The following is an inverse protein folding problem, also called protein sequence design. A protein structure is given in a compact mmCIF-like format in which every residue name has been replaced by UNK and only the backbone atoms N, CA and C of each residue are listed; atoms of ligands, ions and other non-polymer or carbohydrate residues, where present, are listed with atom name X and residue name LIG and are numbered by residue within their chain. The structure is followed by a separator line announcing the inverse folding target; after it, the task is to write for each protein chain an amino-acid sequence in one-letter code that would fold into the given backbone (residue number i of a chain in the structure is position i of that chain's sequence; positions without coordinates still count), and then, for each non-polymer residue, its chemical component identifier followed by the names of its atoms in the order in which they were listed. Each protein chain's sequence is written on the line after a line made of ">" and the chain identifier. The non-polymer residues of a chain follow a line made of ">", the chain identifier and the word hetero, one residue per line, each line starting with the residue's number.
data_IF_169908532411
#
_entry.id   IF_169908532411
#
_cell.length_a   1.000
_cell.length_b   1.000
_cell.length_c   1.000
_cell.angle_alpha   90.00
_cell.angle_beta   90.00
_cell.angle_gamma   90.00
#
_symmetry.space_group_name_H-M   'P 1'
#
loop_
_entity.id
_entity.type
_entity.pdbx_description
1 polymer ?
#
# COMPACT_ATOMS: atom_id res chain seq x y z
N UNK A 1 -3.61 -12.83 13.12
CA UNK A 1 -2.38 -12.06 12.87
C UNK A 1 -1.02 -12.38 13.39
N UNK A 2 0.04 -12.78 12.29
CA UNK A 2 1.24 -13.26 13.80
C UNK A 2 2.24 -11.92 13.68
N UNK A 3 2.83 -11.77 14.46
CA UNK A 3 3.58 -10.10 14.76
C UNK A 3 4.67 -10.41 13.53
N UNK A 4 4.88 -11.47 13.08
CA UNK A 4 6.11 -11.14 11.63
C UNK A 4 5.21 -11.97 11.05
N UNK A 5 5.49 -11.43 9.05
CA UNK A 5 4.75 -12.22 8.41
C UNK A 5 5.98 -11.08 7.03
N UNK A 6 6.39 -12.13 6.59
CA UNK A 6 7.37 -12.03 5.17
C UNK A 6 8.16 -10.82 5.64
N UNK A 7 9.00 -10.94 6.77
CA UNK A 7 10.25 -10.43 7.25
C UNK A 7 9.40 -9.19 7.61
N UNK A 8 8.53 -8.48 7.41
CA UNK A 8 7.99 -7.38 8.50
C UNK A 8 7.55 -7.81 9.78
N UNK A 9 7.51 -6.83 10.96
CA UNK A 9 7.00 -6.42 11.86
C UNK A 9 6.24 -6.50 11.90
N UNK A 10 4.86 -6.32 12.67
CA UNK A 10 3.98 -5.65 12.95
C UNK A 10 3.67 -5.13 14.46
N UNK A 11 3.59 -3.66 14.64
CA UNK A 11 3.21 -3.44 16.12
C UNK A 11 2.58 -2.02 15.83
N UNK A 12 1.90 -2.09 17.29
CA UNK A 12 1.35 -0.59 17.80
C UNK A 12 2.23 0.39 17.58
N UNK A 13 1.73 1.61 16.87
CA UNK A 13 2.54 2.89 17.70
C UNK A 13 3.18 2.74 18.82
N UNK A 14 2.45 2.49 20.46
CA UNK A 14 3.01 2.08 21.59
C UNK A 14 4.51 1.91 21.86
N UNK A 15 4.04 -0.29 20.96
CA UNK A 15 5.31 -0.63 20.76
C UNK A 15 5.91 -0.30 19.73
N UNK A 16 6.02 0.36 19.30
CA UNK A 16 7.05 1.21 18.22
C UNK A 16 7.57 2.32 18.88
N UNK A 17 6.92 2.66 19.44
CA UNK A 17 7.59 4.43 20.33
C UNK A 17 7.62 5.26 19.44
N UNK A 18 6.36 5.42 18.74
CA UNK A 18 6.25 6.30 17.79
C UNK A 18 5.37 7.32 18.21
N UNK A 19 5.21 8.78 18.50
CA UNK A 19 4.54 9.79 18.59
C UNK A 19 3.40 10.05 17.00
N UNK A 20 2.40 10.33 18.07
CA UNK A 20 1.12 10.29 16.93
C UNK A 20 1.76 12.10 15.94
N UNK A 21 1.65 12.05 14.63
CA UNK A 21 1.90 13.47 13.50
C UNK A 21 1.54 14.62 14.15
N UNK A 22 2.69 15.53 14.27
CA UNK A 22 1.83 16.56 14.70
C UNK A 22 0.98 17.51 13.81
N UNK A 23 0.32 18.62 13.73
CA UNK A 23 -0.65 19.43 13.10
C UNK A 23 -0.04 19.66 12.16
N UNK A 24 1.38 19.85 11.56
CA UNK A 24 1.84 20.59 10.70
C UNK A 24 2.16 19.76 9.99
N UNK A 25 2.26 18.17 10.46
CA UNK A 25 2.81 17.41 9.18
C UNK A 25 1.55 16.92 8.89
N UNK A 26 0.41 16.89 9.47
CA UNK A 26 -0.81 16.34 9.24
C UNK A 26 -1.24 17.36 7.94
N UNK A 27 -0.83 18.64 8.04
CA UNK A 27 -1.52 19.40 6.93
C UNK A 27 -0.50 19.55 6.16
N UNK A 28 0.61 19.35 5.93
CA UNK A 28 1.77 19.10 5.09
C UNK A 28 1.13 18.17 4.01
N UNK A 29 0.87 16.88 5.05
CA UNK A 29 0.54 15.42 4.21
C UNK A 29 -1.01 15.61 3.75
N UNK A 30 -1.37 15.98 3.82
CA UNK A 30 -2.58 16.75 3.48
C UNK A 30 -2.54 17.42 1.89
N UNK A 31 -1.92 18.83 2.37
CA UNK A 31 -1.34 19.09 0.70
C UNK A 31 -0.71 18.57 -0.16
N UNK A 32 -0.17 17.70 0.42
CA UNK A 32 0.93 16.47 -0.62
C UNK A 32 -0.14 15.53 -1.36
N UNK A 33 -1.54 15.05 -0.66
CA UNK A 33 -2.26 14.50 -1.03
C UNK A 33 -3.45 14.85 -1.76
N UNK A 34 -3.49 16.30 -1.82
CA UNK A 34 -4.79 17.24 -2.64
C UNK A 34 -3.81 17.60 -3.91
N UNK A 35 -2.50 18.37 -3.85
CA UNK A 35 -1.87 18.24 -5.14
C UNK A 35 -1.89 16.93 -5.85
N UNK A 36 -1.23 15.91 -5.68
CA UNK A 36 -1.58 14.26 -6.12
C UNK A 36 -2.52 13.95 -6.77
N UNK A 37 -3.69 14.24 -5.51
CA UNK A 37 -5.12 13.64 -6.48
C UNK A 37 -5.56 14.87 -7.52
N UNK A 38 -5.47 16.30 -7.38
CA UNK A 38 -5.28 16.85 -8.71
C UNK A 38 -4.62 16.16 -9.63
N UNK A 39 -3.72 15.83 -9.96
CA UNK A 39 -3.00 15.25 -10.97
C UNK A 39 -3.60 13.86 -11.60
N UNK A 40 -4.11 13.04 -10.42
CA UNK A 40 -5.20 12.17 -10.93
C UNK A 40 -6.31 12.51 -11.56
N UNK A 41 -7.45 13.29 -10.99
CA UNK A 41 -8.26 13.93 -11.38
C UNK A 41 -8.31 14.77 -12.88
N UNK A 42 -7.23 14.97 -13.24
CA UNK A 42 -6.88 15.63 -14.31
C UNK A 42 -6.60 14.51 -15.97
N UNK A 43 -6.25 13.56 -15.47
CA UNK A 43 -6.07 12.08 -16.12
C UNK A 43 -7.59 12.38 -16.93
N UNK A 44 -7.80 12.41 -18.35
CA UNK A 44 -8.90 12.64 -19.43
C UNK A 44 -9.51 10.79 -18.83
N UNK A 45 -10.90 10.53 -18.85
CA UNK A 45 -11.37 9.19 -18.64
C UNK A 45 -10.72 8.13 -19.49
N UNK A 46 -10.28 8.32 -20.72
CA UNK A 46 -9.80 7.47 -22.25
C UNK A 46 -8.46 7.25 -21.96
N UNK A 47 -7.58 8.01 -21.09
CA UNK A 47 -6.46 7.63 -20.38
C UNK A 47 -6.10 7.05 -19.15
N UNK A 48 -7.39 6.81 -18.51
CA UNK A 48 -7.22 6.39 -16.98
C UNK A 48 -7.11 4.50 -17.41
N UNK A 49 -6.31 3.75 -16.60
CA UNK A 49 -6.04 2.33 -16.99
C UNK A 49 -7.60 1.71 -16.26
N UNK A 50 -8.37 0.97 -17.28
CA UNK A 50 -9.75 0.79 -16.65
C UNK A 50 -9.29 -0.56 -16.51
N UNK A 51 -8.41 -1.16 -17.29
CA UNK A 51 -7.89 -2.77 -16.68
C UNK A 51 -6.21 -2.75 -16.81
N UNK A 52 -6.56 -3.42 -15.12
CA UNK A 52 -5.22 -3.42 -13.99
C UNK A 52 -5.37 -5.18 -13.72
N UNK A 53 -3.93 -5.96 -14.30
CA UNK A 53 -3.72 -7.01 -14.54
C UNK A 53 -4.09 -7.82 -13.15
N UNK A 54 -4.81 -8.77 -13.20
CA UNK A 54 -4.82 -9.34 -11.96
C UNK A 54 -3.14 -9.51 -10.69
N UNK A 55 -2.49 -9.96 -11.75
CA UNK A 55 -1.38 -9.40 -10.80
C UNK A 55 -0.56 -8.14 -10.30
N UNK A 56 -1.51 -7.12 -10.05
CA UNK A 56 -1.31 -6.03 -9.68
C UNK A 56 -1.61 -6.33 -7.91
N UNK A 57 -2.58 -6.62 -8.02
CA UNK A 57 -3.12 -7.27 -6.64
C UNK A 57 -2.93 -8.31 -5.80
N UNK A 58 -1.77 -9.13 -6.64
CA UNK A 58 -0.97 -10.11 -6.44
C UNK A 58 0.36 -10.00 -5.73
N UNK A 59 0.75 -9.66 -4.39
CA UNK A 59 2.29 -9.29 -3.97
C UNK A 59 2.52 -10.83 -3.83
N UNK A 60 2.14 -12.19 -4.23
CA UNK A 60 1.79 -13.60 -3.43
C UNK A 60 2.95 -14.13 -4.73
N UNK A 61 1.94 -14.31 -5.79
CA UNK A 61 1.91 -15.19 -6.99
C UNK A 61 3.41 -15.00 -7.12
N UNK A 62 4.36 -15.88 -7.45
CA UNK A 62 5.68 -16.21 -8.04
C UNK A 62 6.37 -15.66 -6.96
N UNK A 63 6.47 -15.77 -5.53
CA UNK A 63 6.93 -15.31 -4.93
C UNK A 63 7.47 -16.47 -3.54
N UNK A 64 8.31 -16.44 -2.61
CA UNK A 64 8.54 -17.37 -2.49
C UNK A 64 7.55 -18.07 -1.01
N UNK A 65 6.01 -17.33 -0.99
CA UNK A 65 4.82 -17.58 -0.43
C UNK A 65 3.76 -18.23 -1.44
N UNK A 66 4.16 -18.43 -2.69
CA UNK A 66 3.35 -19.10 -3.24
C UNK A 66 3.24 -20.94 -3.15
N UNK A 67 2.66 -21.27 -2.43
CA UNK A 67 2.58 -22.90 -1.94
C UNK A 67 3.02 -23.68 -3.53
N UNK A 68 3.78 -24.65 -3.01
CA UNK A 68 3.91 -25.90 -4.21
C UNK A 68 2.55 -26.58 -4.97
N UNK A 69 2.00 -26.42 -5.91
CA UNK A 69 1.06 -27.22 -6.32
C UNK A 69 1.26 -28.37 -6.09
N UNK A 70 0.38 -29.14 -5.13
CA UNK A 70 0.32 -30.70 -5.04
C UNK A 70 -0.21 -30.86 -6.59
N UNK A 71 0.91 -31.88 -6.98
CA UNK A 71 0.56 -32.83 -8.31
C UNK A 71 -0.53 -33.77 -7.79
N UNK A 72 -1.91 -33.73 -7.96
CA UNK A 72 -2.78 -34.90 -7.66
C UNK A 72 -2.62 -35.55 -8.68
#
# INVERSE_FOLDING_TARGET
>A
MSREIAGKIFSTPEEAGVKPPTEEKLTHARKAFAEFQAKVDAVAPEDRATEVSPKFWDDTSGTEYERPKKEV
#
